data_IF_925820001003
#
_entry.id   IF_925820001003
#
_cell.length_a   1.000
_cell.length_b   1.000
_cell.length_c   1.000
_cell.angle_alpha   90.00
_cell.angle_beta   90.00
_cell.angle_gamma   90.00
#
_symmetry.space_group_name_H-M   'P 1'
#
loop_
_entity.id
_entity.type
_entity.pdbx_description
1 polymer ?
#
# COMPACT_ATOMS: atom_id res chain seq x y z
N UNK A 1 13.43 48.61 7.50
CA UNK A 1 13.26 48.67 6.09
C UNK A 1 13.10 47.70 5.41
N UNK A 2 11.97 46.83 4.82
CA UNK A 2 11.63 45.93 3.90
C UNK A 2 11.94 44.44 4.19
N UNK A 3 10.96 43.62 4.58
CA UNK A 3 10.46 42.47 4.28
C UNK A 3 10.15 42.10 2.90
N UNK A 4 10.54 41.05 2.55
CA UNK A 4 10.19 40.44 1.10
C UNK A 4 10.49 38.45 1.51
N UNK A 5 9.34 38.00 1.65
CA UNK A 5 8.40 36.94 0.75
C UNK A 5 8.80 36.13 0.00
N UNK A 6 8.27 34.99 0.08
CA UNK A 6 8.59 33.25 -1.04
C UNK A 6 7.44 33.90 -1.95
N UNK A 7 7.91 33.32 -2.88
CA UNK A 7 7.06 32.99 -4.34
C UNK A 7 7.64 31.70 -4.91
N UNK A 8 5.96 30.65 -5.29
CA UNK A 8 6.72 29.64 -5.68
C UNK A 8 6.33 29.84 -7.34
N UNK A 9 6.70 29.02 -8.05
CA UNK A 9 6.81 28.91 -9.73
C UNK A 9 5.77 27.70 -10.12
N UNK A 10 4.64 28.24 -10.17
CA UNK A 10 3.48 28.05 -11.41
C UNK A 10 4.24 28.07 -12.42
N UNK A 11 4.01 27.40 -13.76
CA UNK A 11 3.86 27.56 -14.92
C UNK A 11 2.96 27.14 -16.18
N UNK A 12 2.64 28.37 -16.49
CA UNK A 12 1.35 28.26 -17.68
C UNK A 12 1.77 28.86 -18.82
N UNK A 13 1.30 28.28 -20.13
CA UNK A 13 0.87 28.74 -20.99
C UNK A 13 1.07 27.77 -22.50
N UNK A 14 0.48 27.80 -23.61
CA UNK A 14 -0.84 29.11 -23.68
C UNK A 14 -1.44 27.99 -25.34
N UNK A 15 -2.86 28.35 -25.60
CA UNK A 15 -3.01 28.54 -26.67
C UNK A 15 -3.02 28.28 -28.43
N UNK A 16 -4.09 27.48 -28.98
CA UNK A 16 -4.26 27.79 -30.24
C UNK A 16 -5.80 27.36 -31.10
N UNK A 17 -6.63 28.45 -31.18
CA UNK A 17 -7.87 28.25 -31.63
C UNK A 17 -8.29 28.10 -33.33
N UNK A 18 -9.42 27.39 -34.05
CA UNK A 18 -9.31 28.08 -35.57
C UNK A 18 -11.10 27.55 -35.68
N UNK A 19 -11.70 27.96 -35.83
CA UNK A 19 -13.36 28.02 -36.17
C UNK A 19 -13.75 26.95 -37.01
N UNK A 20 -15.06 26.48 -37.11
CA UNK A 20 -15.74 25.77 -38.12
C UNK A 20 -17.02 25.09 -38.18
N UNK A 21 -18.48 25.74 -38.48
CA UNK A 21 -19.52 25.24 -37.64
C UNK A 21 -20.26 24.43 -39.23
N UNK A 22 -21.01 23.61 -38.79
CA UNK A 22 -22.65 23.61 -39.32
C UNK A 22 -23.58 22.78 -38.83
N UNK A 23 -24.47 22.82 -38.64
CA UNK A 23 -25.68 21.99 -38.88
C UNK A 23 -25.97 19.97 -37.70
N UNK A 24 -26.74 20.20 -36.87
CA UNK A 24 -28.21 20.12 -37.05
C UNK A 24 -28.76 18.56 -37.07
N UNK A 25 -29.23 18.50 -35.91
CA UNK A 25 -30.76 17.67 -36.10
C UNK A 25 -31.34 17.12 -34.85
N UNK A 26 -32.33 17.07 -34.40
CA UNK A 26 -33.53 16.79 -33.53
C UNK A 26 -33.73 15.64 -33.15
N UNK A 27 -34.00 14.91 -32.43
CA UNK A 27 -34.92 13.47 -32.19
C UNK A 27 -35.98 13.99 -30.66
N UNK A 28 -36.82 14.19 -30.42
CA UNK A 28 -37.80 13.55 -30.06
C UNK A 28 -38.50 12.32 -30.70
N UNK A 29 -38.39 11.01 -29.82
CA UNK A 29 -39.36 10.23 -30.47
C UNK A 29 -39.81 8.95 -29.01
N UNK A 30 -40.90 9.29 -28.72
CA UNK A 30 -41.70 8.52 -28.13
C UNK A 30 -41.78 6.44 -27.44
N UNK A 31 -41.55 6.20 -26.47
CA UNK A 31 -41.60 4.68 -26.67
C UNK A 31 -42.83 3.54 -26.90
N UNK A 32 -42.16 2.81 -27.35
CA UNK A 32 -43.09 2.10 -28.48
C UNK A 32 -43.66 0.54 -27.23
N UNK A 33 -44.86 0.22 -27.06
CA UNK A 33 -45.28 -0.87 -25.81
C UNK A 33 -45.14 -1.89 -26.83
N UNK A 34 -45.80 -2.95 -26.32
CA UNK A 34 -46.19 -4.79 -26.32
C UNK A 34 -45.53 -5.75 -27.00
N UNK A 35 -45.56 -6.74 -26.65
CA UNK A 35 -46.83 -7.69 -25.49
C UNK A 35 -46.13 -9.24 -25.40
N UNK A 36 -46.78 -9.58 -24.51
CA UNK A 36 -47.06 -11.05 -23.31
C UNK A 36 -46.52 -12.12 -23.63
N UNK A 37 -45.96 -12.77 -22.63
CA UNK A 37 -46.37 -14.49 -22.59
C UNK A 37 -45.25 -15.10 -21.62
N UNK A 38 -45.41 -15.63 -20.61
CA UNK A 38 -44.98 -17.05 -20.29
C UNK A 38 -43.86 -17.13 -19.53
N UNK A 39 -44.09 -17.71 -18.11
CA UNK A 39 -43.29 -18.43 -17.38
C UNK A 39 -41.91 -18.79 -18.05
N UNK A 40 -40.63 -18.16 -16.63
CA UNK A 40 -39.60 -18.52 -16.21
C UNK A 40 -39.28 -18.31 -14.93
N UNK A 41 -39.11 -19.03 -13.48
CA UNK A 41 -39.17 -18.49 -12.06
C UNK A 41 -37.63 -18.63 -12.60
N UNK A 42 -36.86 -17.66 -12.51
CA UNK A 42 -35.32 -17.60 -11.80
C UNK A 42 -35.06 -16.48 -11.21
N UNK A 43 -35.24 -17.03 -10.38
CA UNK A 43 -34.48 -16.18 -8.89
C UNK A 43 -33.10 -15.76 -8.74
N UNK A 44 -32.38 -14.83 -9.77
CA UNK A 44 -31.27 -14.29 -9.87
C UNK A 44 -31.93 -13.12 -8.64
N UNK A 45 -31.54 -12.80 -7.53
CA UNK A 45 -31.01 -11.61 -6.42
C UNK A 45 -29.90 -11.84 -7.06
N UNK A 46 -29.47 -11.15 -7.96
CA UNK A 46 -27.84 -10.50 -7.74
C UNK A 46 -27.79 -9.01 -6.95
N UNK A 47 -27.72 -9.61 -6.06
CA UNK A 47 -27.74 -8.10 -5.00
C UNK A 47 -26.13 -7.25 -5.77
N UNK A 48 -26.98 -6.14 -6.11
CA UNK A 48 -25.67 -5.04 -6.53
C UNK A 48 -25.92 -4.01 -5.88
N UNK A 49 -25.50 -4.18 -4.95
CA UNK A 49 -25.79 -3.46 -3.91
C UNK A 49 -24.34 -3.32 -2.55
N UNK A 50 -23.60 -3.41 -2.60
CA UNK A 50 -22.65 -3.36 -1.13
C UNK A 50 -21.45 -2.32 -1.26
N UNK A 51 -22.26 -0.78 -1.70
CA UNK A 51 -21.33 0.55 -1.65
C UNK A 51 -21.32 0.51 0.00
N UNK A 52 -19.73 0.53 0.52
CA UNK A 52 -19.02 0.16 1.66
C UNK A 52 -19.41 1.49 2.13
N UNK A 53 -19.80 1.27 3.41
CA UNK A 53 -19.84 1.95 4.63
C UNK A 53 -20.74 1.15 5.96
N UNK A 54 -19.69 0.64 6.66
CA UNK A 54 -20.75 -0.32 7.94
C UNK A 54 -20.84 -1.48 8.31
N UNK A 55 -20.42 -2.15 6.84
CA UNK A 55 -20.42 -3.61 7.11
C UNK A 55 -20.11 -4.56 8.28
N UNK A 56 -20.96 -4.87 9.31
CA UNK A 56 -20.69 -5.95 10.13
C UNK A 56 -20.02 -7.44 9.46
N UNK A 57 -18.00 -7.35 9.45
CA UNK A 57 -17.69 -8.56 9.08
C UNK A 57 -18.89 -9.68 9.78
N UNK A 58 -18.95 -10.50 8.84
CA UNK A 58 -19.27 -12.14 9.31
C UNK A 58 -18.09 -12.45 9.46
N UNK A 59 -19.14 -13.66 10.11
CA UNK A 59 -17.91 -14.93 11.15
C UNK A 59 -16.81 -15.08 10.98
N UNK A 60 -16.89 -15.71 8.93
CA UNK A 60 -15.71 -15.84 8.26
C UNK A 60 -14.76 -15.22 8.16
N UNK A 61 -15.08 -13.87 7.66
CA UNK A 61 -14.08 -12.75 7.70
C UNK A 61 -13.60 -11.89 8.97
N UNK A 62 -14.37 -12.34 10.04
CA UNK A 62 -13.69 -11.93 11.11
C UNK A 62 -12.45 -13.11 11.68
N UNK A 63 -12.78 -14.19 11.70
CA UNK A 63 -11.81 -15.54 11.14
C UNK A 63 -10.43 -15.40 10.86
N UNK A 64 -10.50 -14.48 9.39
CA UNK A 64 -9.94 -14.30 8.56
C UNK A 64 -8.67 -12.95 9.15
N UNK A 65 -9.65 -12.39 9.42
CA UNK A 65 -8.46 -11.03 10.24
C UNK A 65 -7.93 -11.09 11.50
N UNK A 66 -8.59 -11.89 12.23
CA UNK A 66 -7.81 -12.86 13.77
C UNK A 66 -6.54 -13.71 13.17
N UNK A 67 -6.61 -14.27 11.82
CA UNK A 67 -5.51 -14.88 11.34
C UNK A 67 -4.70 -14.24 11.22
N UNK A 68 -4.83 -13.12 10.18
CA UNK A 68 -3.31 -12.32 9.89
C UNK A 68 -3.12 -11.37 10.76
N UNK A 69 -3.78 -11.00 12.23
CA UNK A 69 -3.35 -10.65 13.34
C UNK A 69 -2.38 -11.27 13.85
N UNK A 70 -2.86 -12.77 14.20
CA UNK A 70 -1.79 -13.87 14.87
C UNK A 70 -0.79 -14.00 14.03
N UNK A 71 -1.10 -13.83 12.69
CA UNK A 71 0.49 -13.97 11.87
C UNK A 71 1.35 -12.71 11.75
N UNK A 72 0.79 -11.55 11.99
CA UNK A 72 1.58 -10.31 12.38
C UNK A 72 2.68 -10.01 13.57
N UNK A 73 1.82 -10.53 14.62
CA UNK A 73 1.97 -10.85 16.10
C UNK A 73 2.92 -12.21 16.59
N UNK A 74 2.81 -13.29 15.94
CA UNK A 74 3.48 -14.45 15.65
C UNK A 74 4.65 -14.46 15.01
N UNK A 75 5.06 -13.76 13.83
CA UNK A 75 5.97 -13.43 13.13
C UNK A 75 7.16 -13.16 13.91
N UNK A 76 8.45 -14.32 13.60
CA UNK A 76 9.72 -14.18 14.00
C UNK A 76 10.33 -13.44 13.18
N UNK A 77 11.65 -13.15 13.37
CA UNK A 77 12.94 -12.04 12.85
C UNK A 77 13.54 -12.97 11.47
N UNK A 78 13.19 -12.13 10.51
CA UNK A 78 13.11 -12.91 9.39
C UNK A 78 14.11 -12.30 8.35
N UNK A 79 14.69 -12.84 6.60
CA UNK A 79 15.32 -12.18 6.27
C UNK A 79 14.89 -13.12 4.76
N UNK A 80 14.75 -12.32 3.36
CA UNK A 80 14.62 -12.42 2.15
C UNK A 80 14.69 -12.08 0.73
N UNK A 81 14.10 -12.09 0.16
CA UNK A 81 14.41 -11.28 -0.89
C UNK A 81 13.15 -10.66 -1.45
N UNK A 82 12.84 -9.34 -1.72
CA UNK A 82 11.75 -8.57 -2.67
C UNK A 82 11.80 -8.15 -3.86
N UNK A 83 10.90 -7.82 -4.76
CA UNK A 83 10.77 -7.60 -6.06
C UNK A 83 9.72 -6.41 -5.61
N UNK A 84 9.80 -5.11 -5.94
CA UNK A 84 9.12 -4.24 -5.76
C UNK A 84 9.01 -3.80 -7.39
N UNK A 85 7.56 -3.63 -7.72
CA UNK A 85 6.99 -3.05 -8.70
C UNK A 85 6.29 -1.40 -8.28
N UNK A 86 6.69 -0.37 -8.88
CA UNK A 86 6.25 0.93 -8.83
C UNK A 86 5.39 1.10 -9.76
N UNK A 87 4.72 2.21 -9.40
CA UNK A 87 3.30 2.79 -10.45
C UNK A 87 4.40 2.66 -12.19
N UNK A 88 5.30 3.12 -12.32
CA UNK A 88 5.28 3.29 -13.58
C UNK A 88 5.67 1.71 -14.58
N UNK A 89 5.56 0.71 -13.67
CA UNK A 89 5.96 -0.82 -14.16
C UNK A 89 7.40 -0.85 -13.49
N UNK A 90 8.11 -0.33 -13.02
CA UNK A 90 9.42 -0.54 -12.92
C UNK A 90 10.06 -1.30 -11.98
N UNK A 91 10.41 -2.57 -12.01
CA UNK A 91 11.02 -3.58 -11.43
C UNK A 91 12.10 -3.46 -10.72
N UNK A 92 11.97 -3.56 -8.99
CA UNK A 92 13.38 -3.60 -8.99
C UNK A 92 13.56 -4.15 -7.61
N UNK A 93 14.57 -5.27 -7.30
CA UNK A 93 15.25 -6.37 -7.13
C UNK A 93 16.09 -5.88 -5.56
N UNK A 94 15.65 -6.90 -4.58
CA UNK A 94 16.64 -6.23 -3.47
C UNK A 94 16.67 -7.27 -2.01
N UNK A 95 17.11 -7.02 -0.73
CA UNK A 95 17.19 -8.33 -0.38
C UNK A 95 16.11 -7.10 1.44
N UNK A 96 15.91 -8.10 1.98
CA UNK A 96 14.83 -7.59 2.94
C UNK A 96 15.41 -8.48 4.38
N UNK A 97 15.20 -7.27 5.86
CA UNK A 97 15.76 -8.03 6.92
C UNK A 97 14.71 -7.42 8.11
N UNK A 98 13.94 -8.23 8.88
CA UNK A 98 12.87 -8.14 10.06
C UNK A 98 13.07 -8.63 11.16
N UNK A 99 13.31 -7.53 12.05
CA UNK A 99 13.41 -7.58 13.89
C UNK A 99 12.68 -7.47 14.53
N UNK A 100 11.34 -8.12 15.09
CA UNK A 100 9.84 -7.57 16.08
C UNK A 100 10.62 -6.94 16.91
N UNK A 101 10.05 -5.72 17.65
CA UNK A 101 9.07 -5.22 16.98
C UNK A 101 9.50 -4.00 16.62
N UNK A 102 8.97 -3.60 14.63
CA UNK A 102 8.88 -2.44 14.02
C UNK A 102 10.10 -2.65 13.18
N UNK A 103 10.84 -2.67 13.66
CA UNK A 103 12.42 -2.89 12.83
C UNK A 103 12.44 -3.63 11.51
N UNK A 104 12.81 -3.25 10.52
CA UNK A 104 13.09 -3.79 8.97
C UNK A 104 13.85 -3.16 8.16
N UNK A 105 14.78 -3.64 7.52
CA UNK A 105 15.78 -3.21 6.18
C UNK A 105 15.37 -3.70 4.80
N UNK A 106 15.21 -2.57 4.01
CA UNK A 106 15.29 -3.16 2.59
C UNK A 106 16.54 -2.60 1.64
N UNK A 107 17.22 -3.67 1.34
CA UNK A 107 18.58 -2.81 0.33
C UNK A 107 17.96 -3.13 -1.12
N UNK A 108 18.31 -2.00 -1.90
CA UNK A 108 18.02 -2.62 -2.98
C UNK A 108 19.37 -2.91 -4.20
N UNK A 109 19.19 -3.59 -4.59
CA UNK A 109 19.79 -4.24 -5.44
C UNK A 109 20.84 -3.61 -6.29
N UNK A 110 22.32 -3.63 -6.85
CA UNK A 110 23.00 -2.52 -7.80
C UNK A 110 22.37 -2.56 -9.15
N UNK A 111 22.36 -1.51 -9.56
CA UNK A 111 23.02 -0.30 -9.73
C UNK A 111 22.27 0.58 -8.20
N UNK A 112 21.24 0.49 -8.04
CA UNK A 112 20.83 1.62 -7.07
C UNK A 112 21.66 1.14 -5.40
N UNK A 113 21.42 2.58 -5.01
CA UNK A 113 22.56 2.42 -3.40
C UNK A 113 21.29 2.55 -2.57
N UNK A 114 20.26 2.65 -3.22
CA UNK A 114 18.89 3.08 -2.08
C UNK A 114 18.92 1.94 -0.96
N UNK A 115 18.79 2.47 0.56
CA UNK A 115 18.12 1.57 1.30
C UNK A 115 17.28 2.08 2.32
N UNK A 116 16.09 1.45 2.54
CA UNK A 116 14.83 1.92 3.27
C UNK A 116 15.03 0.97 4.80
N UNK A 117 15.23 1.48 5.54
CA UNK A 117 14.90 0.85 6.69
C UNK A 117 14.38 1.42 8.07
N UNK A 118 14.08 0.54 9.23
CA UNK A 118 13.45 1.02 10.56
C UNK A 118 14.03 0.77 11.46
N UNK A 119 14.25 1.92 12.42
CA UNK A 119 14.58 1.46 14.14
C UNK A 119 13.68 0.99 14.90
N UNK A 120 11.98 1.12 14.31
CA UNK A 120 11.24 0.49 15.05
C UNK A 120 10.40 1.90 15.55
N UNK A 121 11.01 3.03 15.16
CA UNK A 121 10.28 4.44 15.96
C UNK A 121 10.42 5.41 14.42
N UNK A 122 11.45 5.62 13.78
CA UNK A 122 11.66 6.23 12.34
C UNK A 122 11.93 5.34 11.14
N UNK A 123 11.40 5.94 10.41
CA UNK A 123 11.33 5.07 8.76
C UNK A 123 12.79 6.02 7.93
N UNK A 124 13.50 5.54 8.20
CA UNK A 124 15.00 6.48 7.09
C UNK A 124 15.00 5.89 5.77
N UNK A 125 15.02 6.55 4.80
CA UNK A 125 15.19 6.15 3.29
C UNK A 125 16.43 7.22 3.08
N UNK A 126 17.39 6.19 2.91
CA UNK A 126 19.14 6.55 2.49
C UNK A 126 19.27 6.17 1.25
N UNK A 127 19.52 7.37 -0.11
CA UNK A 127 20.14 7.43 -1.29
C UNK A 127 21.39 7.66 -0.77
N UNK A 128 22.03 6.39 -1.05
CA UNK A 128 23.98 7.28 -0.90
C UNK A 128 24.30 7.28 -2.31
N UNK A 129 23.70 7.24 -3.88
CA UNK A 129 24.46 7.75 -4.91
C UNK A 129 23.73 9.43 -4.59
N UNK A 130 22.27 9.63 -4.03
CA UNK A 130 22.17 11.25 -4.06
C UNK A 130 22.33 11.87 -2.81
N UNK A 131 22.87 11.21 -2.06
CA UNK A 131 23.30 11.63 -0.40
C UNK A 131 21.77 12.28 -0.04
N UNK A 132 21.23 11.67 0.47
CA UNK A 132 19.88 12.24 0.70
C UNK A 132 19.48 11.17 2.10
N UNK A 133 18.91 11.60 2.83
CA UNK A 133 18.74 10.43 4.28
C UNK A 133 16.88 11.61 4.63
N UNK A 134 16.35 10.98 4.25
CA UNK A 134 15.45 11.25 4.09
C UNK A 134 14.29 10.71 5.81
N UNK A 135 13.58 11.46 6.46
CA UNK A 135 13.23 10.43 7.87
C UNK A 135 11.51 10.58 8.14
N UNK A 136 10.68 9.76 8.45
CA UNK A 136 9.39 10.30 9.30
C UNK A 136 9.18 9.54 9.67
N UNK A 137 8.27 9.74 11.35
CA UNK A 137 7.98 9.04 11.97
C UNK A 137 7.40 7.30 11.46
N UNK A 138 7.85 6.45 12.24
CA UNK A 138 7.19 5.04 11.54
C UNK A 138 5.41 5.23 11.59
N UNK A 139 5.24 6.16 12.62
CA UNK A 139 3.71 6.17 13.15
C UNK A 139 2.94 6.82 11.93
N UNK A 140 3.55 7.68 11.04
CA UNK A 140 3.20 8.20 10.21
C UNK A 140 2.80 7.52 8.59
N UNK A 141 3.87 6.31 8.86
CA UNK A 141 3.21 5.30 7.50
C UNK A 141 2.14 4.31 7.19
N UNK A 142 2.05 3.92 6.37
CA UNK A 142 0.97 3.02 5.88
C UNK A 142 0.97 1.68 6.56
N UNK A 143 2.43 1.53 7.19
CA UNK A 143 2.97 -0.07 7.45
C UNK A 143 2.33 -0.05 9.18
N UNK A 144 2.33 1.04 9.74
CA UNK A 144 2.50 1.66 11.23
C UNK A 144 1.36 0.35 11.68
N UNK A 145 -0.15 -0.24 11.20
CA UNK A 145 -1.16 -0.87 11.51
C UNK A 145 -0.34 -2.55 11.55
N UNK A 146 0.50 -2.90 10.55
CA UNK A 146 1.01 -4.51 10.38
C UNK A 146 2.45 -4.54 11.60
N UNK A 147 3.15 -3.08 11.95
CA UNK A 147 3.96 -3.36 12.51
C UNK A 147 4.52 -3.18 14.43
N UNK A 148 3.11 -2.69 14.40
CA UNK A 148 2.95 -2.60 15.88
C UNK A 148 3.52 -4.00 16.63
N UNK A 149 3.72 -3.71 18.42
CA UNK A 149 4.22 -4.69 19.34
C UNK A 149 3.00 -5.49 19.34
N UNK A 150 1.64 -4.95 19.11
CA UNK A 150 0.49 -5.63 19.69
C UNK A 150 -0.93 -5.09 18.32
N UNK A 151 -0.71 -6.16 17.15
CA UNK A 151 -1.61 -5.88 15.91
C UNK A 151 -3.10 -6.12 16.16
N UNK A 152 -3.57 -5.06 15.96
CA UNK A 152 -5.15 -5.52 16.28
C UNK A 152 -5.89 -4.81 15.35
N UNK A 153 -5.76 -5.63 13.93
CA UNK A 153 -6.54 -4.69 12.68
C UNK A 153 -8.05 -4.31 13.25
N UNK A 154 -8.71 -5.01 13.65
CA UNK A 154 -10.23 -4.17 14.34
C UNK A 154 -10.56 -3.06 14.85
N UNK A 155 -9.03 -2.70 16.18
CA UNK A 155 -8.79 -1.75 16.97
C UNK A 155 -8.51 -0.71 16.18
N UNK A 156 -7.11 -0.59 15.60
CA UNK A 156 -6.30 -0.04 15.13
C UNK A 156 -6.41 0.66 13.58
N UNK A 157 -7.01 -0.20 13.01
CA UNK A 157 -7.13 0.48 11.34
C UNK A 157 -8.81 -0.03 10.72
N UNK A 158 -9.43 0.60 10.19
CA UNK A 158 -10.66 0.77 9.28
C UNK A 158 -10.05 -0.47 8.03
N UNK A 159 -10.50 -1.85 7.78
CA UNK A 159 -10.56 -3.02 7.16
C UNK A 159 -11.42 -2.44 6.11
N UNK A 160 -11.15 -2.66 5.02
CA UNK A 160 -11.80 -2.27 3.51
C UNK A 160 -11.78 -3.60 3.16
N UNK A 161 -11.40 -4.44 3.02
CA UNK A 161 -11.43 -5.91 2.38
C UNK A 161 -10.95 -6.90 2.94
N UNK A 162 -11.62 -7.98 2.81
CA UNK A 162 -11.39 -9.51 3.91
C UNK A 162 -11.67 -10.65 2.70
N UNK A 163 -11.33 -11.09 2.05
CA UNK A 163 -11.60 -12.25 1.33
C UNK A 163 -10.40 -13.48 1.04
N UNK A 164 -10.76 -14.38 0.85
CA UNK A 164 -10.20 -15.50 0.37
C UNK A 164 -10.15 -16.11 -0.73
N UNK A 165 -9.42 -16.36 -1.89
CA UNK A 165 -9.00 -16.23 -2.82
C UNK A 165 -8.06 -17.41 -2.98
N UNK A 166 -8.89 -18.96 -3.00
CA UNK A 166 -8.36 -20.40 -3.42
C UNK A 166 -7.41 -20.38 -1.78
N UNK A 167 -6.17 -20.54 -1.75
CA UNK A 167 -5.53 -20.60 -0.94
C UNK A 167 -4.58 -19.00 -0.13
N UNK A 168 -5.44 -17.84 -0.99
CA UNK A 168 -4.58 -16.62 -0.03
C UNK A 168 -5.61 -15.98 -0.01
N UNK A 169 -5.60 -15.45 1.57
CA UNK A 169 -6.27 -14.44 2.57
C UNK A 169 -5.25 -12.90 2.05
N UNK A 170 -6.57 -12.72 1.29
CA UNK A 170 -6.28 -10.42 0.79
C UNK A 170 -6.98 -9.99 1.95
N UNK A 171 -6.31 -8.51 2.50
CA UNK A 171 -6.66 -7.72 3.30
C UNK A 171 -6.56 -6.40 3.27
N UNK A 172 -7.15 -5.99 2.46
CA UNK A 172 -7.03 -4.14 2.50
C UNK A 172 -7.35 -3.41 4.04
N UNK A 173 -6.59 -2.75 4.18
CA UNK A 173 -6.65 -1.44 5.20
C UNK A 173 -6.18 -0.45 4.60
N UNK A 174 -7.14 0.26 6.15
CA UNK A 174 -6.18 2.02 6.19
C UNK A 174 -6.42 2.45 7.40
N UNK A 175 -5.21 3.54 7.70
CA UNK A 175 -5.05 3.74 8.99
C UNK A 175 -6.41 4.61 9.64
N UNK A 176 -6.59 4.94 10.43
CA UNK A 176 -7.56 5.67 10.83
C UNK A 176 -7.10 6.93 11.19
N UNK A 177 -5.68 6.89 11.56
CA UNK A 177 -4.94 8.45 11.37
C UNK A 177 -5.19 9.21 10.45
N UNK A 178 -5.57 10.40 10.50
CA UNK A 178 -5.49 11.85 9.00
C UNK A 178 -4.40 11.41 8.56
N UNK A 179 -3.22 11.75 9.45
CA UNK A 179 -1.53 12.13 9.60
C UNK A 179 -0.86 11.04 8.59
N UNK A 180 -1.56 9.65 8.32
CA UNK A 180 -1.33 8.84 7.30
C UNK A 180 -2.03 8.02 5.97
N UNK A 181 -1.75 9.14 5.21
CA UNK A 181 -3.55 8.40 4.03
C UNK A 181 -2.49 7.88 3.46
N UNK A 182 -2.70 6.61 3.76
CA UNK A 182 -2.63 5.23 2.44
C UNK A 182 -3.44 4.21 2.81
N UNK A 183 -3.42 3.52 1.88
CA UNK A 183 -4.06 1.94 2.04
C UNK A 183 -2.71 1.03 2.10
N UNK A 184 -3.02 -0.02 2.86
CA UNK A 184 -2.03 -1.31 2.55
C UNK A 184 -3.13 -2.68 1.85
N UNK A 185 -3.17 -3.46 1.29
CA UNK A 185 -3.31 -4.95 0.80
C UNK A 185 -2.40 -5.65 0.93
N UNK A 186 -2.50 -6.19 1.57
CA UNK A 186 -1.50 -7.67 1.87
C UNK A 186 -2.16 -9.08 1.70
N UNK A 187 -1.18 -9.96 1.13
CA UNK A 187 -1.62 -11.07 0.59
C UNK A 187 -0.87 -12.05 1.49
N UNK A 188 -1.69 -13.15 1.86
CA UNK A 188 -0.91 -14.28 2.50
C UNK A 188 -0.97 -15.38 1.77
N UNK A 189 -0.43 -16.26 1.79
CA UNK A 189 -0.97 -18.07 1.15
C UNK A 189 -0.79 -18.37 2.65
N UNK A 190 -1.47 -19.68 2.43
CA UNK A 190 -1.99 -20.16 3.47
C UNK A 190 -1.47 -21.39 3.74
N UNK A 191 -0.83 -22.10 2.39
CA UNK A 191 0.09 -23.58 2.61
C UNK A 191 1.16 -23.09 1.84
N UNK A 192 2.38 -23.81 2.52
CA UNK A 192 2.04 -25.04 3.32
C UNK A 192 1.66 -24.41 4.73
N UNK A 193 2.21 -23.19 5.48
CA UNK A 193 1.79 -22.77 6.34
C UNK A 193 1.28 -21.26 6.32
N UNK A 194 1.06 -20.32 7.05
CA UNK A 194 0.19 -18.66 7.15
C UNK A 194 1.86 -17.99 6.78
N UNK A 195 2.09 -17.35 5.17
CA UNK A 195 2.92 -16.40 5.42
C UNK A 195 2.67 -15.35 4.37
N UNK A 196 3.33 -14.36 4.42
CA UNK A 196 2.62 -12.37 3.90
C UNK A 196 3.95 -13.10 2.33
N UNK A 197 3.15 -13.23 1.35
CA UNK A 197 3.53 -13.07 0.06
C UNK A 197 3.77 -11.79 -0.78
N UNK A 198 2.75 -10.96 -0.47
CA UNK A 198 2.77 -9.14 -1.13
C UNK A 198 2.20 -8.45 -0.28
N UNK A 199 2.43 -7.35 -0.21
CA UNK A 199 1.76 -6.47 0.13
C UNK A 199 1.54 -5.45 -1.42
N UNK A 200 0.33 -4.23 -0.97
CA UNK A 200 0.84 -3.31 -2.31
C UNK A 200 -0.45 -2.06 -0.87
N UNK A 201 1.04 -0.78 -1.15
CA UNK A 201 0.51 0.03 -0.63
C UNK A 201 -0.01 1.12 -1.64
N UNK A 202 -1.08 1.87 -1.15
CA UNK A 202 -2.01 3.03 -2.21
C UNK A 202 -1.30 4.38 -1.41
N UNK A 203 -0.36 5.31 -2.05
CA UNK A 203 -0.75 6.75 -1.61
C UNK A 203 -1.58 7.96 -1.35
N UNK A 204 -1.55 8.60 -1.20
CA UNK A 204 -2.82 10.07 -1.10
C UNK A 204 -3.33 10.11 -2.45
N UNK A 205 -2.13 10.06 -3.99
CA UNK A 205 -2.43 10.28 -4.91
C UNK A 205 -2.91 9.20 -5.81
N UNK A 206 -3.36 7.94 -4.58
CA UNK A 206 -3.57 6.87 -5.50
C UNK A 206 -2.26 5.51 -6.25
N UNK A 207 -1.25 6.39 -6.67
CA UNK A 207 -0.12 5.60 -6.77
C UNK A 207 0.16 4.21 -6.03
N UNK A 208 0.39 2.87 -6.87
CA UNK A 208 0.50 1.71 -6.50
C UNK A 208 1.85 1.20 -5.95
N UNK A 209 2.29 0.80 -5.19
CA UNK A 209 3.83 0.35 -5.11
C UNK A 209 3.50 -0.84 -4.28
N UNK A 210 4.04 -2.40 -5.29
CA UNK A 210 3.79 -3.51 -5.20
C UNK A 210 5.25 -3.73 -4.77
N UNK A 211 5.01 -5.06 -3.75
CA UNK A 211 5.79 -5.67 -2.69
C UNK A 211 5.93 -7.25 -2.58
N UNK A 212 6.60 -7.93 -3.84
CA UNK A 212 6.49 -9.28 -3.95
C UNK A 212 7.68 -9.92 -2.54
N UNK A 213 7.50 -10.96 -2.02
CA UNK A 213 8.55 -11.76 -1.05
C UNK A 213 8.89 -12.93 -1.62
N UNK A 214 10.02 -13.11 -1.29
CA UNK A 214 10.22 -14.77 -1.71
C UNK A 214 11.27 -15.43 -0.95
N UNK A 215 12.07 -16.29 -0.60
CA UNK A 215 13.12 -17.30 0.24
C UNK A 215 12.75 -16.75 1.52
N UNK A 216 11.83 -16.55 1.98
CA UNK A 216 11.09 -16.20 3.34
C UNK A 216 12.18 -17.31 4.48
N UNK A 217 12.82 -17.17 5.19
CA UNK A 217 14.06 -17.87 6.21
C UNK A 217 14.14 -17.18 7.49
N UNK A 218 13.97 -17.85 8.65
CA UNK A 218 14.01 -17.49 9.92
C UNK A 218 15.23 -16.91 10.46
N UNK A 219 15.63 -15.76 10.91
CA UNK A 219 16.59 -15.30 11.12
C UNK A 219 16.78 -14.46 12.80
N UNK A 220 17.34 -15.95 13.95
CA UNK A 220 17.15 -15.43 15.08
C UNK A 220 18.57 -14.90 15.33
N UNK A 221 19.32 -14.48 15.09
CA UNK A 221 20.29 -13.70 15.42
C UNK A 221 20.92 -12.57 14.58
N UNK A 222 20.05 -11.42 13.95
CA UNK A 222 20.21 -10.53 13.38
C UNK A 222 20.59 -9.37 13.82
N UNK A 223 21.76 -8.75 13.40
CA UNK A 223 22.49 -7.75 14.31
C UNK A 223 21.54 -6.55 14.35
N UNK A 224 21.15 -5.55 15.19
CA UNK A 224 20.47 -4.39 15.71
C UNK A 224 20.99 -3.65 15.28
N UNK A 225 22.59 -3.64 14.42
CA UNK A 225 23.28 -2.98 14.10
C UNK A 225 22.76 -2.30 12.49
N UNK A 226 21.93 -3.19 11.99
CA UNK A 226 21.60 -3.45 10.57
C UNK A 226 20.41 -2.35 10.25
N UNK A 227 19.50 -1.96 11.42
CA UNK A 227 18.58 -1.21 11.44
C UNK A 227 18.85 0.00 11.92
N UNK A 228 20.08 0.24 12.30
CA UNK A 228 20.46 1.70 12.24
C UNK A 228 20.86 2.51 11.01
N UNK A 229 20.27 3.40 10.58
CA UNK A 229 21.27 4.68 9.75
C UNK A 229 22.75 5.00 9.89
N UNK A 230 22.71 4.57 8.31
CA UNK A 230 24.55 4.73 8.12
C UNK A 230 24.62 6.18 8.26
N UNK A 231 25.55 7.21 9.02
CA UNK A 231 25.88 8.38 8.57
C UNK A 231 26.08 8.41 6.84
N UNK A 232 25.84 9.43 6.28
CA UNK A 232 26.14 10.25 5.00
C UNK A 232 27.04 11.09 5.49
N UNK A 233 28.21 10.70 4.58
CA UNK A 233 29.51 11.68 4.73
C UNK A 233 29.02 12.44 4.21
N UNK A 234 28.83 13.91 5.40
CA UNK A 234 29.18 15.23 5.17
C UNK A 234 30.32 15.75 4.54
N UNK A 235 30.50 16.19 3.37
CA UNK A 235 31.44 16.72 2.84
C UNK A 235 31.93 17.91 3.80
N UNK A 236 32.43 18.58 4.27
CA UNK A 236 33.06 19.19 4.88
C UNK A 236 33.21 20.34 3.82
N UNK A 237 32.47 21.88 3.64
CA UNK A 237 32.63 22.51 2.24
C UNK A 237 33.96 23.03 3.25
N UNK A 238 35.09 22.94 2.58
CA UNK A 238 36.18 23.36 2.71
C UNK A 238 36.29 24.93 2.02
#
# INVERSE_FOLDING_TARGET
MKACMAAPFALIAALGLLSGAAFAQDAKKTPPTNPVGGGATWTQTVNRDAAVTGEEFDKKQIALIQKVNGYFNQMSDMKGVFVQTSADSKRIRGKFFVKRPGRFRFDYAPPSKLVILSDGEYLAIQDHDLKTDDRFALDQTPFRVLLRKDVDLLRDARVLEVQEIDDVIVVALQDKSPDAPGRIKVFLAKKPNLELKEWITTDSQGLETRIELSDLTKADDLDPALFKPAPLALQKLQ
#
